data_IF_057690821101
#
_entry.id   IF_057690821101
#
_cell.length_a   1.000
_cell.length_b   1.000
_cell.length_c   1.000
_cell.angle_alpha   90.00
_cell.angle_beta   90.00
_cell.angle_gamma   90.00
#
_symmetry.space_group_name_H-M   'P 1'
#
loop_
_entity.id
_entity.type
_entity.pdbx_description
1 polymer ?
#
# COMPACT_ATOMS: atom_id res chain seq x y z
N UNK A 1 -7.16 2.01 10.95
CA UNK A 1 -5.07 1.54 11.49
C UNK A 1 -4.43 2.94 11.43
N UNK A 2 -3.69 3.16 12.32
CA UNK A 2 -2.69 4.18 12.32
C UNK A 2 -1.30 3.44 12.39
N UNK A 3 -1.00 5.06 11.58
CA UNK A 3 0.84 4.67 11.32
C UNK A 3 1.88 5.27 11.80
N UNK A 4 2.80 5.69 12.27
CA UNK A 4 3.88 6.20 13.04
C UNK A 4 3.51 7.35 13.05
N UNK A 5 3.25 7.50 14.67
CA UNK A 5 2.78 8.80 15.33
C UNK A 5 3.66 9.19 16.52
N UNK A 6 3.69 10.53 16.32
CA UNK A 6 4.64 10.99 17.59
C UNK A 6 3.75 10.92 18.93
N UNK A 7 4.06 10.55 19.74
CA UNK A 7 3.36 10.20 20.99
C UNK A 7 2.97 11.76 21.71
N UNK A 8 1.27 11.67 21.61
CA UNK A 8 0.84 12.99 21.95
C UNK A 8 0.02 13.90 20.79
N UNK A 9 0.46 13.18 19.80
CA UNK A 9 0.11 13.60 18.16
C UNK A 9 -1.59 12.76 17.62
N UNK A 10 -2.30 13.39 17.06
CA UNK A 10 -3.54 12.65 16.54
C UNK A 10 -2.55 11.25 15.79
N UNK A 11 -3.41 10.10 15.73
CA UNK A 11 -3.32 9.13 14.98
C UNK A 11 -3.42 9.46 13.18
N UNK A 12 -2.30 9.09 12.71
CA UNK A 12 -2.38 9.35 11.45
C UNK A 12 -2.86 8.04 10.32
N UNK A 13 -3.52 8.37 9.47
CA UNK A 13 -4.92 7.46 9.07
C UNK A 13 -4.26 7.53 7.65
N UNK A 14 -4.03 6.24 6.80
CA UNK A 14 -3.55 6.68 5.38
C UNK A 14 -5.03 6.03 4.61
N UNK A 15 -5.67 7.05 3.73
CA UNK A 15 -6.56 6.93 3.00
C UNK A 15 -6.12 6.72 1.20
N UNK A 16 -6.87 5.76 0.94
CA UNK A 16 -6.69 5.45 -0.86
C UNK A 16 -7.77 6.52 -1.49
N UNK A 17 -6.99 7.01 -2.55
CA UNK A 17 -7.99 8.13 -3.22
C UNK A 17 -7.89 7.55 -4.80
N UNK A 18 -9.29 7.25 -5.75
CA UNK A 18 -9.13 6.65 -6.52
C UNK A 18 -9.93 8.09 -7.51
N UNK A 19 -9.68 7.96 -8.75
CA UNK A 19 -10.57 8.68 -9.50
C UNK A 19 -11.03 7.82 -10.48
N UNK A 20 -12.79 8.07 -10.28
CA UNK A 20 -14.00 7.52 -11.11
C UNK A 20 -14.92 8.38 -11.90
N UNK A 21 -15.28 7.81 -12.96
CA UNK A 21 -16.08 8.19 -13.54
C UNK A 21 -17.38 8.03 -13.46
N UNK A 22 -17.81 9.53 -13.29
CA UNK A 22 -19.55 9.37 -12.92
C UNK A 22 -20.69 8.82 -13.99
N UNK A 23 -21.66 8.06 -13.63
CA UNK A 23 -22.49 7.58 -14.32
C UNK A 23 -23.14 8.34 -15.16
N UNK A 24 -23.75 8.03 -16.57
CA UNK A 24 -24.35 8.63 -17.40
C UNK A 24 -25.70 9.15 -16.88
N UNK A 25 -26.41 10.12 -16.74
CA UNK A 25 -27.50 10.16 -16.57
C UNK A 25 -27.85 12.07 -16.66
N UNK A 26 -29.22 12.80 -16.01
CA UNK A 26 -29.16 13.96 -15.41
C UNK A 26 -28.34 14.66 -15.02
N UNK A 27 -27.59 14.43 -14.14
CA UNK A 27 -26.72 15.10 -13.75
C UNK A 27 -25.43 15.11 -14.08
N UNK A 28 -25.32 14.01 -15.42
CA UNK A 28 -23.93 13.72 -16.40
C UNK A 28 -24.37 13.86 -17.52
N UNK A 29 -25.03 15.21 -18.07
CA UNK A 29 -25.80 15.42 -19.18
C UNK A 29 -24.42 15.08 -20.36
N UNK A 30 -23.42 15.48 -20.36
CA UNK A 30 -22.27 15.45 -21.25
C UNK A 30 -21.00 14.35 -21.16
N UNK A 31 -21.20 13.40 -20.36
CA UNK A 31 -20.53 12.03 -19.61
C UNK A 31 -19.41 12.70 -19.66
N UNK A 32 -19.05 13.09 -19.04
CA UNK A 32 -17.48 14.25 -18.56
C UNK A 32 -17.47 14.72 -17.15
N UNK A 33 -17.95 14.00 -16.42
CA UNK A 33 -18.05 14.51 -15.33
C UNK A 33 -16.97 13.21 -14.74
N UNK A 34 -15.88 13.48 -13.51
CA UNK A 34 -15.78 12.27 -12.66
C UNK A 34 -15.19 12.73 -11.24
N UNK A 35 -14.96 11.77 -10.30
CA UNK A 35 -14.75 12.45 -8.81
C UNK A 35 -13.52 11.77 -8.42
N UNK A 36 -13.19 12.22 -7.11
CA UNK A 36 -12.15 11.15 -6.50
C UNK A 36 -12.98 10.71 -5.21
N UNK A 37 -12.57 9.40 -4.96
CA UNK A 37 -13.21 8.90 -4.38
C UNK A 37 -12.30 7.63 -2.92
N UNK A 38 -12.41 8.49 -1.93
CA UNK A 38 -11.87 8.35 -0.87
C UNK A 38 -12.37 7.00 -0.20
N UNK A 39 -10.71 5.85 0.14
CA UNK A 39 -11.39 5.06 0.78
C UNK A 39 -9.98 4.76 2.08
N UNK A 40 -10.58 4.91 3.22
CA UNK A 40 -10.01 4.60 4.67
C UNK A 40 -9.63 3.38 4.35
N UNK A 41 -8.15 3.17 4.44
CA UNK A 41 -7.64 1.71 4.87
C UNK A 41 -7.69 1.46 6.44
N UNK A 42 -8.81 0.41 6.81
CA UNK A 42 -9.05 -0.12 8.44
C UNK A 42 -8.09 -1.32 8.80
N UNK A 43 -7.56 -1.91 8.32
CA UNK A 43 -6.60 -2.96 8.92
C UNK A 43 -5.72 -3.42 7.47
N UNK A 44 -4.60 -3.88 8.19
CA UNK A 44 -3.49 -4.45 7.46
C UNK A 44 -3.22 -4.84 5.91
N UNK A 45 -4.51 -6.18 6.48
CA UNK A 45 -5.02 -6.79 4.76
C UNK A 45 -5.93 -5.79 3.54
N UNK A 46 -6.79 -4.66 4.58
CA UNK A 46 -6.88 -3.58 3.29
C UNK A 46 -5.81 -3.13 3.21
N UNK A 47 -4.56 -2.72 3.49
CA UNK A 47 -3.74 -1.98 3.29
C UNK A 47 -2.34 -2.61 2.69
N UNK A 48 -2.89 -3.91 1.72
CA UNK A 48 -1.66 -4.01 0.87
C UNK A 48 -2.54 -3.60 -0.76
N UNK A 49 -1.69 -2.93 -1.15
CA UNK A 49 -2.34 -2.03 -2.33
C UNK A 49 -1.05 -2.10 -3.42
N UNK A 50 -1.80 -1.96 -4.34
CA UNK A 50 -0.99 -1.58 -5.59
C UNK A 50 -1.39 -0.44 -6.22
N UNK A 51 -0.62 0.35 -7.05
CA UNK A 51 -0.83 1.42 -7.80
C UNK A 51 -1.74 1.12 -8.89
N UNK A 52 -2.74 2.09 -9.23
CA UNK A 52 -3.21 1.48 -10.42
C UNK A 52 -3.55 2.74 -11.33
N UNK A 53 -2.87 3.07 -12.13
CA UNK A 53 -2.74 4.27 -12.92
C UNK A 53 -4.13 4.32 -13.94
N UNK A 54 -4.82 3.23 -14.23
CA UNK A 54 -5.91 3.61 -15.10
C UNK A 54 -7.33 4.44 -13.46
N UNK A 55 -7.20 4.45 -12.70
CA UNK A 55 -7.85 5.44 -11.67
C UNK A 55 -6.44 6.49 -10.98
N UNK A 56 -5.46 6.73 -11.30
CA UNK A 56 -4.66 7.65 -11.17
C UNK A 56 -4.34 6.91 -9.25
N UNK A 57 -4.46 5.79 -8.98
CA UNK A 57 -4.61 5.46 -7.55
C UNK A 57 -3.45 6.30 -7.32
N UNK A 58 -3.44 7.00 -5.79
CA UNK A 58 -2.61 7.39 -5.09
C UNK A 58 -3.12 6.97 -3.41
N UNK A 59 -2.13 7.68 -2.41
CA UNK A 59 -2.40 7.58 -1.10
C UNK A 59 -2.16 8.73 -0.32
N UNK A 60 -3.15 8.93 1.09
CA UNK A 60 -3.16 10.20 2.02
C UNK A 60 -2.72 9.82 3.06
N UNK A 61 -1.57 10.21 3.68
CA UNK A 61 -1.40 10.48 4.96
C UNK A 61 -2.21 11.15 5.51
N UNK A 62 -2.87 11.14 6.13
CA UNK A 62 -3.56 11.93 7.01
C UNK A 62 -2.65 12.72 7.77
N UNK A 63 -2.77 14.48 8.40
CA UNK A 63 -1.61 14.89 9.73
C UNK A 63 -0.71 14.91 8.74
N UNK A 64 0.12 14.50 8.19
CA UNK A 64 0.96 14.67 7.42
C UNK A 64 1.27 15.18 5.83
N UNK A 65 0.14 14.68 5.33
CA UNK A 65 0.29 15.32 3.58
C UNK A 65 1.49 14.17 2.85
N UNK A 66 2.16 13.38 3.20
CA UNK A 66 2.70 12.57 2.15
C UNK A 66 1.97 11.78 1.50
N UNK A 67 2.60 11.89 -0.10
CA UNK A 67 2.02 11.07 -0.90
C UNK A 67 2.77 10.29 -1.53
N UNK A 68 2.80 9.08 -1.45
CA UNK A 68 4.11 8.34 -2.10
C UNK A 68 3.64 8.56 -4.27
N UNK A 69 4.95 8.55 -4.33
CA UNK A 69 5.02 8.59 -6.30
C UNK A 69 4.77 6.99 -6.25
N UNK A 70 4.44 7.45 -8.10
CA UNK A 70 4.10 6.33 -8.88
C UNK A 70 5.52 5.05 -8.80
N UNK A 71 4.91 4.04 -9.19
CA UNK A 71 5.66 2.83 -8.75
C UNK A 71 5.15 1.91 -10.00
N UNK A 72 6.05 1.00 -9.87
CA UNK A 72 5.68 -0.62 -10.50
C UNK A 72 5.42 -1.60 -9.15
N UNK A 73 5.26 -2.95 -10.07
CA UNK A 73 5.42 -4.15 -9.41
C UNK A 73 6.58 -4.76 -9.88
N UNK A 74 7.34 -5.62 -9.10
CA UNK A 74 8.88 -6.26 -9.76
C UNK A 74 8.23 -6.95 -10.86
N UNK A 75 9.09 -6.48 -12.09
CA UNK A 75 9.53 -7.79 -13.26
C UNK A 75 9.72 -9.01 -13.10
N UNK A 76 9.00 -10.01 -12.40
CA UNK A 76 9.03 -11.12 -12.23
C UNK A 76 7.98 -12.05 -11.91
N UNK A 77 8.15 -13.55 -12.38
CA UNK A 77 7.12 -14.16 -12.11
C UNK A 77 6.23 -14.65 -11.02
N UNK A 78 5.40 -15.01 -10.31
CA UNK A 78 4.89 -15.20 -8.82
C UNK A 78 5.97 -15.93 -8.30
N UNK A 79 6.20 -16.93 -8.26
CA UNK A 79 7.16 -18.15 -7.75
C UNK A 79 8.57 -17.78 -8.24
N UNK A 80 9.12 -16.24 -8.45
CA UNK A 80 10.52 -15.93 -8.35
C UNK A 80 10.75 -16.26 -6.98
N UNK A 81 11.97 -17.09 -6.83
CA UNK A 81 12.77 -17.51 -5.49
C UNK A 81 13.30 -16.07 -4.42
N UNK A 82 13.84 -14.96 -5.25
CA UNK A 82 13.53 -13.60 -4.62
C UNK A 82 12.63 -13.15 -3.45
N UNK A 83 11.27 -13.30 -4.45
CA UNK A 83 10.23 -12.93 -3.91
C UNK A 83 10.00 -13.60 -2.32
N UNK A 84 10.65 -14.67 -1.98
CA UNK A 84 10.03 -15.56 -0.16
C UNK A 84 10.56 -14.73 0.46
N UNK A 85 11.82 -13.70 0.26
CA UNK A 85 12.82 -13.23 1.20
C UNK A 85 12.16 -11.64 1.25
N UNK A 86 11.56 -10.90 -0.12
CA UNK A 86 11.17 -9.66 -0.28
C UNK A 86 9.83 -9.73 -0.68
N UNK A 87 8.73 -10.06 0.01
CA UNK A 87 7.32 -10.59 0.26
C UNK A 87 6.81 -9.08 -0.07
N UNK A 88 7.36 -7.86 0.61
CA UNK A 88 7.24 -6.72 0.83
C UNK A 88 7.06 -6.09 -0.76
N UNK A 89 7.82 -6.66 -2.14
CA UNK A 89 7.86 -6.22 -3.08
C UNK A 89 6.61 -6.74 -4.08
N UNK A 90 5.83 -7.26 -3.45
CA UNK A 90 4.46 -8.06 -3.92
C UNK A 90 3.47 -7.07 -4.18
N UNK A 91 3.57 -6.10 -3.30
CA UNK A 91 3.03 -4.72 -3.51
C UNK A 91 3.32 -3.77 -3.39
N UNK A 92 3.11 -2.35 -4.21
CA UNK A 92 3.69 -0.75 -3.86
C UNK A 92 3.23 -0.69 -2.73
N UNK A 93 2.09 -0.62 -1.97
CA UNK A 93 1.84 -0.28 -0.55
C UNK A 93 1.73 -1.09 0.31
N UNK A 94 2.36 -0.68 2.08
CA UNK A 94 1.84 -1.89 2.64
C UNK A 94 1.84 -0.62 4.06
N UNK A 95 0.62 -0.90 4.81
CA UNK A 95 0.57 0.06 5.85
C UNK A 95 0.00 -1.36 7.48
N UNK A 96 0.88 -0.34 8.39
CA UNK A 96 1.25 -1.92 9.12
C UNK A 96 1.02 -0.74 10.43
N UNK A 97 0.51 -0.97 11.98
CA UNK A 97 0.86 -0.27 12.93
C UNK A 97 1.67 -0.21 13.76
N UNK A 98 2.52 0.87 14.04
CA UNK A 98 3.69 1.16 14.56
C UNK A 98 3.69 0.11 15.02
N UNK A 99 4.83 -0.61 15.38
CA UNK A 99 6.04 -1.38 16.66
C UNK A 99 7.20 -1.31 16.21
N UNK A 100 8.48 -0.74 17.25
CA UNK A 100 9.20 -0.50 17.26
C UNK A 100 10.73 -1.58 16.62
N UNK A 101 9.82 -2.50 16.86
CA UNK A 101 10.74 -3.81 16.23
C UNK A 101 10.46 -4.12 15.02
N UNK A 102 9.67 -3.35 14.35
CA UNK A 102 9.30 -3.56 12.71
C UNK A 102 10.19 -2.82 11.99
N UNK A 103 11.24 -2.60 11.66
CA UNK A 103 12.33 -1.92 11.04
C UNK A 103 12.47 -2.08 9.82
N UNK A 104 12.68 -3.65 9.80
CA UNK A 104 13.26 -4.49 8.25
C UNK A 104 12.00 -4.79 7.62
N UNK A 105 11.44 -4.56 6.49
CA UNK A 105 10.44 -5.31 5.86
C UNK A 105 11.03 -7.08 5.19
N UNK A 106 12.14 -6.79 5.03
CA UNK A 106 13.01 -8.08 4.63
C UNK A 106 13.30 -9.34 5.67
N UNK A 107 13.36 -8.98 7.26
CA UNK A 107 13.96 -9.10 8.21
C UNK A 107 14.90 -8.81 8.57
N UNK A 108 15.46 -8.88 9.53
CA UNK A 108 17.05 -8.09 10.27
C UNK A 108 18.05 -8.98 9.57
N UNK A 109 18.08 -10.03 9.50
CA UNK A 109 18.99 -10.17 8.57
C UNK A 109 18.60 -10.91 7.35
N UNK A 110 18.76 -9.82 6.70
CA UNK A 110 17.84 -10.00 4.71
C UNK A 110 18.85 -10.92 3.59
N UNK A 111 19.87 -11.48 4.29
CA UNK A 111 20.93 -12.24 3.70
C UNK A 111 21.07 -13.53 4.19
N UNK A 112 20.82 -13.64 5.58
CA UNK A 112 20.40 -15.05 6.22
C UNK A 112 19.21 -15.24 6.76
N UNK A 113 18.49 -14.84 6.20
CA UNK A 113 16.88 -14.69 6.26
C UNK A 113 16.53 -16.25 5.84
N UNK A 114 16.46 -17.64 6.60
CA UNK A 114 16.16 -18.79 6.29
C UNK A 114 15.32 -19.32 5.07
N UNK A 115 15.59 -20.34 4.52
CA UNK A 115 14.51 -21.11 3.81
C UNK A 115 13.44 -21.28 4.31
N UNK A 116 11.94 -21.28 3.93
CA UNK A 116 11.15 -21.80 4.85
C UNK A 116 11.36 -23.43 4.01
N UNK A 117 11.52 -24.00 4.85
CA UNK A 117 11.16 -25.66 4.62
C UNK A 117 12.81 -26.05 3.93
N UNK A 118 13.79 -25.71 4.60
CA UNK A 118 15.44 -26.09 4.49
C UNK A 118 15.73 -26.58 5.53
N UNK A 119 15.57 -27.86 6.24
CA UNK A 119 16.14 -27.94 7.43
C UNK A 119 17.60 -28.68 6.77
N UNK A 120 18.77 -28.25 7.58
CA UNK A 120 20.18 -29.08 6.89
C UNK A 120 19.86 -30.42 7.40
N UNK A 121 19.79 -31.40 6.47
CA UNK A 121 20.13 -32.89 7.08
C UNK A 121 21.66 -32.53 7.43
#
# INVERSE_FOLDING_TARGET
>A
MAVDCKPGEAFNQVVEVDAKVEEPGKNNVYNNAFYAEEKLLKSELEAMRDCNPLSARHWIVRNTRKVPGSNCLPLAGSEAKFLRRSAFLKHNLWVTPYAPDKMHPGGEFSNQNPRVGEFFD
#
